data_IF_246146391057
#
_entry.id   IF_246146391057
#
_cell.length_a   1.000
_cell.length_b   1.000
_cell.length_c   1.000
_cell.angle_alpha   90.00
_cell.angle_beta   90.00
_cell.angle_gamma   90.00
#
_symmetry.space_group_name_H-M   'P 1'
#
loop_
_entity.id
_entity.type
_entity.pdbx_description
1 polymer ?
#
# COMPACT_ATOMS: atom_id res chain seq x y z
N UNK A 1 -15.27 7.74 -15.39
CA UNK A 1 -14.71 7.95 -14.58
C UNK A 1 -15.34 8.82 -13.41
N UNK A 2 -15.45 10.17 -13.72
CA UNK A 2 -16.90 11.13 -13.50
C UNK A 2 -17.84 10.54 -12.49
N UNK A 3 -18.50 10.35 -11.41
CA UNK A 3 -19.10 10.12 -10.42
C UNK A 3 -18.33 8.42 -9.65
N UNK A 4 -17.23 7.90 -10.06
CA UNK A 4 -16.97 6.70 -9.48
C UNK A 4 -16.80 7.02 -7.73
N UNK A 5 -16.82 5.97 -7.45
CA UNK A 5 -17.05 6.07 -5.79
C UNK A 5 -15.46 6.32 -5.55
N UNK A 6 -14.54 5.42 -6.08
CA UNK A 6 -12.96 6.04 -6.35
C UNK A 6 -12.39 7.61 -5.77
N UNK A 7 -13.51 8.31 -6.39
CA UNK A 7 -13.11 9.39 -6.81
C UNK A 7 -13.52 10.49 -5.53
N UNK A 8 -14.76 9.78 -5.56
CA UNK A 8 -14.95 10.29 -4.10
C UNK A 8 -14.52 10.10 -3.03
N UNK A 9 -14.07 8.90 -2.67
CA UNK A 9 -12.91 8.76 -1.32
C UNK A 9 -11.92 9.24 -1.29
N UNK A 10 -11.08 9.61 -3.05
CA UNK A 10 -10.13 10.73 -3.13
C UNK A 10 -10.18 12.12 -2.38
N UNK A 11 -11.88 12.67 -2.84
CA UNK A 11 -11.93 13.72 -2.42
C UNK A 11 -11.86 13.77 -0.79
N UNK A 12 -12.71 13.15 -0.18
CA UNK A 12 -12.58 12.80 1.12
C UNK A 12 -11.28 12.74 1.85
N UNK A 13 -10.10 12.23 1.11
CA UNK A 13 -8.95 12.40 1.88
C UNK A 13 -8.54 13.07 1.67
N UNK A 14 -8.41 13.99 0.62
CA UNK A 14 -7.83 15.39 -0.09
C UNK A 14 -7.77 16.19 0.80
N UNK A 15 -9.28 16.14 1.30
CA UNK A 15 -10.34 17.85 2.24
C UNK A 15 -9.54 17.64 3.25
N UNK A 16 -9.65 16.17 3.90
CA UNK A 16 -9.22 15.42 5.36
C UNK A 16 -7.14 16.29 5.19
N UNK A 17 -6.78 15.66 4.40
CA UNK A 17 -5.16 16.39 4.74
C UNK A 17 -4.72 17.80 4.24
N UNK A 18 -5.72 18.72 3.74
CA UNK A 18 -5.78 19.59 3.24
C UNK A 18 -4.82 19.80 1.88
N UNK A 19 -4.85 18.81 1.38
CA UNK A 19 -3.69 18.84 0.13
C UNK A 19 -3.94 19.69 -1.49
N UNK A 20 -3.23 19.73 -2.18
CA UNK A 20 -3.94 20.12 -3.64
C UNK A 20 -4.10 18.61 -4.47
N UNK A 21 -5.04 18.51 -4.91
CA UNK A 21 -5.39 17.41 -5.63
C UNK A 21 -5.63 17.99 -7.22
N UNK A 22 -5.76 16.74 -8.07
CA UNK A 22 -5.69 16.57 -9.81
C UNK A 22 -6.48 15.27 -9.89
N UNK A 23 -7.48 15.54 -10.51
CA UNK A 23 -8.51 14.75 -10.69
C UNK A 23 -7.92 14.73 -12.67
N UNK A 24 -7.24 13.61 -13.34
CA UNK A 24 -7.25 13.51 -14.59
C UNK A 24 -7.39 12.43 -15.25
N UNK A 25 -7.96 12.68 -16.56
CA UNK A 25 -8.22 11.78 -17.57
C UNK A 25 -7.15 11.86 -18.65
N UNK A 26 -6.38 12.96 -18.57
CA UNK A 26 -5.12 12.87 -19.54
C UNK A 26 -3.88 12.38 -18.26
N UNK A 27 -2.55 13.18 -19.17
CA UNK A 27 -1.15 12.82 -19.03
C UNK A 27 -0.92 13.82 -17.80
N UNK A 28 -0.10 13.01 -16.52
CA UNK A 28 0.17 14.01 -15.21
C UNK A 28 1.74 14.53 -15.74
N UNK A 29 2.08 14.36 -16.47
CA UNK A 29 3.56 15.24 -17.77
C UNK A 29 2.61 16.88 -17.41
N UNK A 30 1.43 16.37 -17.82
CA UNK A 30 1.38 18.43 -18.45
C UNK A 30 1.12 19.19 -17.09
N UNK A 31 1.05 18.93 -16.02
CA UNK A 31 1.01 19.89 -14.65
C UNK A 31 2.61 19.68 -14.24
N UNK A 32 3.80 19.34 -15.02
CA UNK A 32 5.21 19.37 -14.97
C UNK A 32 5.72 18.88 -13.03
N UNK A 33 4.24 17.49 -13.26
CA UNK A 33 5.01 16.53 -12.26
C UNK A 33 6.25 16.16 -12.36
N UNK A 34 7.45 15.57 -11.79
CA UNK A 34 8.16 14.82 -12.11
C UNK A 34 8.26 13.77 -11.43
N UNK A 35 8.10 13.72 -9.97
CA UNK A 35 8.03 12.50 -9.32
C UNK A 35 6.79 12.06 -8.50
N UNK A 36 6.11 11.24 -8.34
CA UNK A 36 5.15 10.49 -7.33
C UNK A 36 5.08 9.91 -6.63
N UNK A 37 4.50 9.55 -5.54
CA UNK A 37 4.55 8.44 -4.32
C UNK A 37 3.55 7.75 -4.59
N UNK A 38 3.63 6.35 -4.75
CA UNK A 38 3.03 5.23 -4.78
C UNK A 38 2.81 4.04 -3.65
N UNK A 39 1.39 3.47 -3.66
CA UNK A 39 0.80 2.87 -2.77
C UNK A 39 1.20 1.47 -3.14
N UNK A 40 2.22 1.03 -3.86
CA UNK A 40 2.33 -0.50 -4.31
C UNK A 40 3.16 -0.63 -3.32
N UNK A 41 2.71 -2.83 -3.28
CA UNK A 41 3.57 -3.30 -2.26
C UNK A 41 2.83 -3.36 -0.59
N UNK A 42 1.87 -2.81 -0.24
CA UNK A 42 1.08 -2.90 0.74
C UNK A 42 0.49 -3.99 1.21
N UNK A 43 -0.56 -4.50 -0.11
CA UNK A 43 -1.82 -5.15 -0.06
C UNK A 43 -0.86 -6.69 -0.60
N UNK A 44 0.77 -6.47 -0.80
CA UNK A 44 1.21 -8.01 -0.91
C UNK A 44 2.02 -8.73 0.61
N UNK A 45 2.24 -7.62 1.16
CA UNK A 45 3.02 -7.92 2.83
C UNK A 45 2.10 -8.28 3.98
N UNK A 46 0.94 -7.16 3.87
CA UNK A 46 -0.40 -7.40 4.86
C UNK A 46 -1.65 -8.20 4.12
N UNK A 47 -1.70 -8.63 3.20
CA UNK A 47 -2.68 -9.26 2.59
C UNK A 47 -3.87 -9.00 2.04
N UNK A 48 -3.64 -7.82 1.69
CA UNK A 48 -4.84 -6.76 1.37
C UNK A 48 -5.40 -7.41 0.21
N UNK A 49 -5.45 -8.90 -0.49
CA UNK A 49 -5.69 -9.89 -1.87
C UNK A 49 -6.90 -10.49 -1.08
N UNK A 50 -8.50 -10.27 -2.23
CA UNK A 50 -9.48 -10.82 -1.42
C UNK A 50 -9.36 -12.41 -0.99
N UNK A 51 -8.53 -13.52 -1.75
CA UNK A 51 -8.21 -14.50 -1.92
C UNK A 51 -7.56 -14.64 -0.80
N UNK A 52 -6.44 -13.59 -0.23
CA UNK A 52 -5.58 -14.43 0.86
C UNK A 52 -6.66 -14.77 2.04
N UNK A 53 -8.13 -13.62 2.56
CA UNK A 53 -8.87 -14.23 3.23
C UNK A 53 -9.16 -15.27 3.38
N UNK A 54 -8.98 -16.11 2.67
CA UNK A 54 -8.79 -17.61 2.39
C UNK A 54 -8.38 -18.55 3.13
N UNK A 55 -6.73 -17.79 3.22
CA UNK A 55 -5.95 -18.48 3.91
C UNK A 55 -6.03 -19.57 5.12
N UNK A 56 -5.75 -20.68 4.79
CA UNK A 56 -6.57 -21.85 5.80
C UNK A 56 -5.59 -21.55 7.28
N UNK A 57 -4.73 -20.98 7.38
CA UNK A 57 -4.31 -20.55 8.73
C UNK A 57 -2.53 -19.66 8.59
N UNK A 58 -2.32 -19.25 9.93
CA UNK A 58 -1.15 -18.08 9.87
C UNK A 58 0.16 -18.11 8.68
N UNK A 59 0.69 -19.14 9.05
CA UNK A 59 2.05 -20.17 8.31
C UNK A 59 1.61 -20.00 6.41
N UNK A 60 0.72 -20.53 6.05
CA UNK A 60 0.18 -20.28 4.66
C UNK A 60 -0.06 -18.82 4.11
N UNK A 61 -0.53 -17.79 5.24
CA UNK A 61 -0.79 -16.84 4.38
C UNK A 61 0.68 -15.73 4.62
N UNK A 62 1.94 -16.74 5.97
CA UNK A 62 2.76 -15.90 5.41
C UNK A 62 4.14 -16.46 4.32
N UNK A 63 3.61 -17.42 3.97
CA UNK A 63 4.17 -18.19 2.96
C UNK A 63 3.92 -17.52 1.50
N UNK A 64 2.11 -17.45 1.25
CA UNK A 64 1.80 -16.59 0.03
C UNK A 64 2.33 -15.13 0.77
N UNK A 65 2.14 -14.39 1.45
CA UNK A 65 2.50 -12.83 1.31
C UNK A 65 4.25 -12.77 0.82
N UNK A 66 5.29 -13.66 1.47
CA UNK A 66 6.42 -13.86 1.29
C UNK A 66 6.79 -14.08 -0.39
N UNK A 67 6.15 -14.42 -1.02
CA UNK A 67 6.22 -15.24 -2.28
C UNK A 67 5.69 -13.87 -3.16
N UNK A 68 4.85 -13.29 -2.81
CA UNK A 68 4.25 -12.26 -3.33
C UNK A 68 5.20 -10.75 -3.51
N UNK A 69 5.61 -11.01 -2.34
CA UNK A 69 7.29 -9.73 -2.10
C UNK A 69 7.77 -10.37 -3.20
N UNK A 70 8.44 -11.21 -3.09
CA UNK A 70 9.63 -11.95 -3.91
C UNK A 70 9.34 -11.84 -5.36
N UNK A 71 7.86 -12.41 -5.97
CA UNK A 71 6.98 -11.65 -7.77
C UNK A 71 7.34 -10.25 -7.33
N UNK A 72 7.36 -9.22 -6.71
CA UNK A 72 6.70 -8.08 -6.88
C UNK A 72 7.44 -7.43 -8.00
N UNK A 73 8.62 -7.50 -8.56
CA UNK A 73 9.54 -6.77 -9.54
C UNK A 73 9.02 -7.27 -10.30
N UNK A 74 8.21 -8.42 -10.73
CA UNK A 74 7.79 -8.54 -11.97
C UNK A 74 6.42 -8.55 -12.58
N UNK A 75 5.93 -7.70 -11.75
CA UNK A 75 4.40 -7.31 -11.56
C UNK A 75 4.05 -5.75 -10.89
N UNK A 76 3.41 -5.69 -10.07
CA UNK A 76 3.02 -4.14 -10.17
C UNK A 76 4.21 -3.17 -9.81
N UNK A 77 5.36 -3.61 -9.71
CA UNK A 77 6.33 -2.53 -8.99
C UNK A 77 6.97 -2.61 -10.93
N UNK A 78 6.93 -3.02 -11.91
CA UNK A 78 7.03 -3.53 -13.15
C UNK A 78 6.53 -2.45 -14.08
N UNK A 79 4.88 -2.61 -13.39
CA UNK A 79 3.97 -2.26 -14.23
C UNK A 79 4.22 -0.33 -13.42
N UNK A 80 4.19 0.21 -12.42
CA UNK A 80 4.23 1.21 -11.96
C UNK A 80 5.77 2.15 -12.80
N UNK A 81 6.95 1.33 -12.15
CA UNK A 81 7.79 1.98 -13.06
C UNK A 81 8.14 1.92 -14.54
N UNK A 82 7.30 1.32 -14.94
CA UNK A 82 7.50 1.45 -16.62
C UNK A 82 6.31 2.44 -17.28
N UNK A 83 5.00 2.44 -16.46
CA UNK A 83 4.01 3.52 -16.56
C UNK A 83 4.28 4.83 -16.61
N UNK A 84 5.27 5.24 -15.59
CA UNK A 84 5.62 6.32 -14.96
C UNK A 84 6.79 7.33 -15.84
N UNK A 85 8.07 5.89 -16.03
CA UNK A 85 8.83 6.19 -17.09
C UNK A 85 8.45 6.63 -18.17
N UNK A 86 7.75 5.82 -18.77
CA UNK A 86 7.08 6.28 -20.27
C UNK A 86 7.00 7.57 -20.27
N UNK A 87 6.46 8.81 -19.54
CA UNK A 87 5.91 9.91 -18.91
C UNK A 87 7.14 10.82 -18.66
N UNK A 88 8.67 10.10 -18.29
CA UNK A 88 9.65 11.10 -17.54
C UNK A 88 9.06 11.14 -16.33
N UNK A 89 8.53 10.81 -15.38
CA UNK A 89 7.67 10.63 -14.08
C UNK A 89 8.90 9.53 -13.23
N UNK A 90 8.96 10.16 -12.43
CA UNK A 90 9.52 8.87 -11.37
C UNK A 90 8.79 8.61 -10.33
N UNK A 91 8.29 7.32 -9.90
CA UNK A 91 7.50 6.61 -9.38
C UNK A 91 8.52 5.84 -8.12
N UNK A 92 7.92 6.59 -6.44
CA UNK A 92 8.55 6.58 -5.38
C UNK A 92 7.84 5.69 -5.16
N UNK A 93 7.83 4.68 -4.31
CA UNK A 93 6.73 3.14 -3.40
C UNK A 93 7.63 3.08 -1.80
N UNK A 94 7.30 4.28 -0.85
CA UNK A 94 7.75 4.26 0.68
C UNK A 94 7.32 2.60 0.65
N UNK A 95 6.19 2.10 1.11
CA UNK A 95 6.01 1.00 2.00
C UNK A 95 6.97 -0.12 0.81
N UNK A 96 7.62 -0.44 0.12
CA UNK A 96 9.04 -0.66 -0.75
C UNK A 96 10.03 -1.00 0.08
N UNK A 97 10.39 0.09 1.11
CA UNK A 97 11.51 0.21 1.90
C UNK A 97 11.74 -1.02 2.55
N UNK A 98 13.18 -1.27 2.63
CA UNK A 98 14.01 -2.66 2.84
C UNK A 98 13.66 -2.79 4.62
N UNK A 99 13.44 -2.30 5.86
CA UNK A 99 12.92 -1.47 6.78
C UNK A 99 12.14 -1.44 6.74
N UNK A 100 10.96 -1.04 6.42
CA UNK A 100 9.83 -1.25 6.54
C UNK A 100 9.06 -2.10 5.97
N UNK A 101 9.51 -3.33 5.20
CA UNK A 101 9.32 -4.35 5.16
C UNK A 101 10.02 -5.27 6.03
N UNK A 102 10.97 -5.08 6.40
CA UNK A 102 11.26 -6.36 7.63
C UNK A 102 10.06 -5.69 8.83
N UNK A 103 10.02 -5.03 8.75
CA UNK A 103 9.48 -4.68 10.21
C UNK A 103 7.78 -5.27 9.98
N UNK A 104 7.21 -5.05 8.93
CA UNK A 104 5.86 -5.48 8.72
C UNK A 104 5.70 -6.81 7.97
N UNK A 105 6.88 -7.94 8.23
CA UNK A 105 7.21 -8.75 7.69
C UNK A 105 7.24 -9.79 9.66
N UNK A 106 7.80 -9.11 10.11
CA UNK A 106 7.92 -9.25 11.62
C UNK A 106 6.63 -9.60 12.17
N UNK A 107 5.44 -8.98 12.29
CA UNK A 107 4.31 -8.72 12.89
C UNK A 107 3.49 -10.28 12.85
N UNK A 108 3.21 -10.86 13.82
CA UNK A 108 2.86 -12.41 13.37
C UNK A 108 1.42 -12.13 12.62
N UNK A 109 1.72 -13.06 11.92
CA UNK A 109 0.62 -13.13 10.49
C UNK A 109 -0.86 -13.36 11.26
N UNK A 110 -0.98 -13.64 12.15
CA UNK A 110 -2.51 -13.95 13.00
C UNK A 110 -2.65 -12.61 13.25
N UNK A 111 -2.08 -11.06 13.51
CA UNK A 111 -2.48 -10.22 13.44
C UNK A 111 -3.23 -9.79 12.13
N UNK A 112 -2.78 -10.29 11.43
CA UNK A 112 -2.80 -10.11 9.37
C UNK A 112 -4.20 -10.71 9.15
N UNK A 113 -4.42 -11.80 9.73
CA UNK A 113 -5.43 -12.72 9.81
C UNK A 113 -6.47 -12.00 10.70
N UNK A 114 -6.60 -11.53 11.59
CA UNK A 114 -7.75 -10.97 12.35
C UNK A 114 -8.50 -9.56 11.42
N UNK A 115 -7.20 -8.74 10.89
CA UNK A 115 -7.18 -7.62 10.00
C UNK A 115 -8.37 -8.14 8.61
N UNK A 116 -8.46 -9.30 8.11
CA UNK A 116 -8.66 -9.77 6.94
C UNK A 116 -10.14 -10.28 7.50
N UNK A 117 -10.44 -10.42 8.55
CA UNK A 117 -11.79 -11.20 9.15
C UNK A 117 -13.22 -10.11 9.66
N UNK A 118 -12.86 -9.21 9.75
CA UNK A 118 -13.30 -8.04 10.36
C UNK A 118 -13.73 -6.84 9.51
N UNK A 119 -13.92 -6.91 8.08
CA UNK A 119 -13.63 -6.07 7.23
C UNK A 119 -14.79 -4.85 7.15
N UNK A 120 -15.99 -5.29 8.06
CA UNK A 120 -17.12 -4.40 8.45
C UNK A 120 -16.99 -3.34 9.49
N UNK A 121 -15.78 -3.21 10.04
CA UNK A 121 -15.29 -2.13 11.42
C UNK A 121 -13.79 -1.62 11.60
N UNK A 122 -13.11 -1.71 10.34
CA UNK A 122 -11.84 -1.52 10.37
C UNK A 122 -10.72 -0.32 10.32
N UNK A 123 -11.61 0.64 10.50
CA UNK A 123 -10.33 1.83 10.10
C UNK A 123 -9.41 1.35 11.39
N UNK A 124 -9.95 1.29 12.75
CA UNK A 124 -9.07 1.22 13.83
C UNK A 124 -7.99 0.46 14.19
N UNK A 125 -8.00 -0.99 13.67
CA UNK A 125 -7.05 -1.87 13.90
C UNK A 125 -6.34 -1.26 12.47
N UNK A 126 -6.44 -1.01 11.50
CA UNK A 126 -5.49 -0.15 10.33
C UNK A 126 -4.20 0.56 11.19
N UNK A 127 -5.26 1.76 11.58
CA UNK A 127 -4.68 2.94 12.75
C UNK A 127 -3.15 2.51 13.48
N UNK A 128 -4.18 1.17 14.10
CA UNK A 128 -3.29 0.43 15.17
C UNK A 128 -2.27 -0.17 14.80
N UNK A 129 -2.30 -0.87 13.83
CA UNK A 129 -1.16 -1.71 13.10
C UNK A 129 0.12 -0.78 12.62
N UNK A 130 -0.55 0.47 11.90
CA UNK A 130 0.50 1.52 11.31
C UNK A 130 1.26 2.55 12.49
N UNK A 131 0.13 2.46 13.67
CA UNK A 131 1.01 3.26 14.55
C UNK A 131 1.98 2.35 15.28
N UNK A 132 1.45 0.96 15.60
CA UNK A 132 2.67 -0.08 15.97
C UNK A 132 3.80 -0.13 14.97
N UNK A 133 3.69 -0.42 13.75
CA UNK A 133 4.72 0.02 12.81
C UNK A 133 5.92 1.16 12.66
N UNK A 134 4.95 2.44 12.89
CA UNK A 134 5.47 3.77 13.18
C UNK A 134 6.49 3.71 14.26
N UNK A 135 5.93 3.39 15.28
CA UNK A 135 6.43 3.56 16.90
C UNK A 135 7.71 2.74 16.72
N UNK A 136 7.79 0.93 15.85
CA UNK A 136 8.88 0.44 16.03
C UNK A 136 9.64 0.85 15.03
N UNK A 137 9.74 1.56 13.97
CA UNK A 137 10.57 2.36 13.30
C UNK A 137 10.81 3.53 13.58
N UNK A 138 10.22 4.31 14.60
CA UNK A 138 10.82 5.39 15.30
C UNK A 138 12.12 5.16 16.71
N UNK A 139 11.50 3.95 17.40
CA UNK A 139 12.41 3.30 18.16
C UNK A 139 14.21 2.92 17.40
N UNK A 140 13.74 2.73 16.18
CA UNK A 140 15.30 2.34 14.94
C UNK A 140 16.33 3.10 15.11
N UNK A 141 15.67 4.92 14.71
CA UNK A 141 16.17 5.80 14.51
C UNK A 141 17.14 6.60 15.86
N UNK A 142 16.90 5.98 16.82
CA UNK A 142 17.93 6.44 18.16
C UNK A 142 18.53 5.85 17.94
#
# INVERSE_FOLDING_TARGET
MEGSPDLTATREVVDYLGTRHHELTFTVQSLGVKMVLSGEGTDKFFGGYLYIHKAPNKKELHEETCKKIKALHMYDDLRANNSTSAWGVEARVPFLDKDFINVAMSIDPEWKMLLLYKLNELLMYKVSLYTQLLNELLKKSE
#
